data_IF_711483378217
#
_entry.id   IF_711483378217
#
_cell.length_a   1.000
_cell.length_b   1.000
_cell.length_c   1.000
_cell.angle_alpha   90.00
_cell.angle_beta   90.00
_cell.angle_gamma   90.00
#
_symmetry.space_group_name_H-M   'P 1'
#
loop_
_entity.id
_entity.type
_entity.pdbx_description
1 polymer ?
#
# COMPACT_ATOMS: atom_id res chain seq x y z
N UNK A 1 1.56 -15.62 -41.40
CA UNK A 1 1.07 -14.79 -40.09
C UNK A 1 1.39 -15.10 -38.63
N UNK A 2 2.16 -13.80 -38.25
CA UNK A 2 3.16 -13.67 -37.32
C UNK A 2 2.43 -13.82 -35.58
N UNK A 3 2.50 -14.67 -35.05
CA UNK A 3 2.11 -15.25 -33.80
C UNK A 3 3.11 -14.19 -32.78
N UNK A 4 2.43 -13.16 -32.44
CA UNK A 4 3.15 -11.95 -31.39
C UNK A 4 2.56 -12.90 -30.25
N UNK A 5 3.60 -12.62 -30.05
CA UNK A 5 3.80 -13.90 -28.20
C UNK A 5 3.18 -12.74 -27.56
N UNK A 6 1.92 -13.43 -26.86
CA UNK A 6 1.24 -12.21 -26.03
C UNK A 6 1.71 -11.66 -24.85
N UNK A 7 3.28 -12.00 -24.69
CA UNK A 7 4.58 -11.43 -23.77
C UNK A 7 4.59 -10.39 -24.52
N UNK A 8 5.24 -9.97 -25.52
CA UNK A 8 5.91 -9.22 -26.73
C UNK A 8 4.95 -8.38 -26.97
N UNK A 9 3.29 -8.55 -26.74
CA UNK A 9 2.65 -7.65 -27.42
C UNK A 9 2.19 -6.50 -25.57
N UNK A 10 2.45 -7.18 -24.56
CA UNK A 10 2.35 -6.42 -23.19
C UNK A 10 3.74 -5.87 -22.96
N UNK A 11 5.04 -6.52 -23.67
CA UNK A 11 5.77 -5.29 -23.83
C UNK A 11 6.39 -3.76 -24.10
N UNK A 12 5.72 -4.13 -25.42
CA UNK A 12 5.54 -3.26 -25.79
C UNK A 12 4.38 -1.93 -25.68
N UNK A 13 3.68 -2.48 -24.96
CA UNK A 13 2.33 -1.80 -23.81
C UNK A 13 3.12 -1.04 -23.37
N UNK A 14 4.42 -1.88 -22.49
CA UNK A 14 4.80 -1.07 -21.36
C UNK A 14 6.02 -0.53 -21.81
N UNK A 15 6.43 -0.41 -22.85
CA UNK A 15 7.69 0.34 -23.67
C UNK A 15 7.18 1.79 -23.84
N UNK A 16 5.76 1.60 -24.45
CA UNK A 16 5.09 3.08 -24.79
C UNK A 16 4.22 3.75 -23.71
N UNK A 17 4.36 2.69 -22.21
CA UNK A 17 3.95 3.62 -21.10
C UNK A 17 5.35 4.52 -20.69
N UNK A 18 6.06 3.53 -20.66
CA UNK A 18 7.86 4.20 -20.28
C UNK A 18 7.80 5.37 -20.97
N UNK A 19 8.24 5.26 -21.92
CA UNK A 19 7.94 6.30 -22.84
C UNK A 19 7.59 7.47 -22.74
N UNK A 20 6.20 7.42 -22.36
CA UNK A 20 5.02 8.59 -21.85
C UNK A 20 5.38 9.52 -20.57
N UNK A 21 6.12 8.79 -19.79
CA UNK A 21 5.98 9.14 -18.34
C UNK A 21 7.82 9.95 -18.24
N UNK A 22 8.89 9.21 -18.74
CA UNK A 22 9.85 9.41 -19.16
C UNK A 22 9.74 11.01 -19.92
N UNK A 23 8.83 11.31 -20.54
CA UNK A 23 9.15 12.55 -21.79
C UNK A 23 8.12 13.74 -21.05
N UNK A 24 8.09 14.25 -19.88
CA UNK A 24 7.11 14.60 -18.75
C UNK A 24 6.27 16.17 -19.70
N UNK A 25 5.17 15.92 -19.41
CA UNK A 25 4.48 17.27 -19.73
C UNK A 25 3.31 17.43 -20.95
N UNK A 26 4.12 16.46 -22.23
CA UNK A 26 3.11 16.19 -23.23
C UNK A 26 2.04 14.71 -23.48
N UNK A 27 3.12 13.88 -22.48
CA UNK A 27 2.82 12.80 -21.68
C UNK A 27 1.20 12.51 -21.36
N UNK A 28 1.23 12.97 -20.70
CA UNK A 28 -0.08 13.51 -19.19
C UNK A 28 -1.34 12.70 -20.01
N UNK A 29 -1.55 13.77 -20.84
CA UNK A 29 -3.33 13.44 -21.45
C UNK A 29 -3.64 11.85 -22.24
N UNK A 30 -2.02 11.22 -22.82
CA UNK A 30 -2.40 9.58 -23.03
C UNK A 30 -1.83 8.48 -21.44
N UNK A 31 -1.17 9.02 -20.51
CA UNK A 31 -0.64 8.09 -19.75
C UNK A 31 -1.77 7.36 -18.63
N UNK A 32 -2.77 8.41 -18.47
CA UNK A 32 -3.97 7.21 -17.79
C UNK A 32 -4.76 6.23 -18.83
N UNK A 33 -4.99 6.34 -19.82
CA UNK A 33 -5.71 5.32 -20.65
C UNK A 33 -4.67 3.98 -20.98
N UNK A 34 -3.18 4.42 -21.21
CA UNK A 34 -2.28 3.08 -21.07
C UNK A 34 -2.01 2.73 -19.65
N UNK A 35 -2.21 3.38 -18.59
CA UNK A 35 -2.06 2.84 -17.73
C UNK A 35 -2.69 1.89 -16.89
N UNK A 36 -4.19 2.60 -17.14
CA UNK A 36 -5.43 1.63 -16.96
C UNK A 36 -5.54 0.10 -17.38
N UNK A 37 -5.07 0.18 -18.68
CA UNK A 37 -4.76 -1.06 -19.85
C UNK A 37 -3.68 -2.12 -19.02
N UNK A 38 -2.73 -1.55 -18.72
CA UNK A 38 -1.69 -2.39 -18.22
C UNK A 38 -2.13 -3.06 -17.05
N UNK A 39 -2.64 -1.82 -16.35
CA UNK A 39 -3.65 -2.57 -14.96
C UNK A 39 -4.36 -3.40 -15.33
N UNK A 40 -5.54 -3.05 -15.91
CA UNK A 40 -6.93 -4.04 -16.86
C UNK A 40 -6.35 -5.44 -17.47
N UNK A 41 -5.41 -5.64 -18.08
CA UNK A 41 -4.67 -7.08 -18.43
C UNK A 41 -3.71 -7.57 -17.79
N UNK A 42 -3.30 -7.18 -16.66
CA UNK A 42 -2.31 -7.80 -15.93
C UNK A 42 -1.07 -7.73 -16.57
N UNK A 43 -0.52 -6.56 -17.29
CA UNK A 43 0.68 -6.45 -18.57
C UNK A 43 1.66 -6.30 -17.78
N UNK A 44 2.01 -5.81 -16.52
CA UNK A 44 2.96 -5.82 -15.63
C UNK A 44 3.14 -6.61 -14.67
N UNK A 45 2.47 -8.42 -14.33
CA UNK A 45 2.82 -9.24 -14.16
C UNK A 45 3.82 -9.53 -14.88
N UNK A 46 3.91 -9.92 -16.16
CA UNK A 46 4.44 -11.02 -17.04
C UNK A 46 4.23 -10.20 -18.32
N UNK A 47 5.86 -9.80 -19.10
CA UNK A 47 5.93 -9.15 -20.34
C UNK A 47 7.33 -9.86 -20.97
N UNK A 48 7.75 -9.73 -21.99
CA UNK A 48 8.70 -9.95 -22.84
C UNK A 48 9.48 -8.69 -23.55
N UNK A 49 10.17 -8.08 -23.44
CA UNK A 49 11.22 -6.89 -23.42
C UNK A 49 11.00 -7.21 -25.00
N UNK A 50 11.95 -5.74 -25.42
CA UNK A 50 12.08 -5.72 -26.49
C UNK A 50 13.45 -6.15 -27.25
N UNK A 51 14.50 -6.72 -26.26
CA UNK A 51 15.75 -7.20 -25.88
C UNK A 51 15.27 -9.07 -25.72
N UNK A 52 13.55 -9.68 -25.81
CA UNK A 52 14.03 -10.85 -25.60
C UNK A 52 13.89 -11.12 -24.39
N UNK A 53 13.82 -10.39 -23.30
CA UNK A 53 13.70 -11.10 -21.77
C UNK A 53 12.71 -11.31 -21.40
N UNK A 54 11.92 -12.35 -20.57
CA UNK A 54 11.13 -12.12 -19.93
C UNK A 54 11.22 -11.43 -18.56
N UNK A 55 10.53 -10.57 -18.14
CA UNK A 55 10.07 -9.93 -16.73
C UNK A 55 9.12 -10.25 -16.20
N UNK A 56 9.16 -10.79 -14.90
CA UNK A 56 8.44 -10.70 -14.08
C UNK A 56 7.92 -10.28 -12.59
N UNK A 57 7.00 -9.20 -12.13
CA UNK A 57 7.15 -8.62 -10.88
C UNK A 57 5.64 -9.47 -9.63
N UNK A 58 6.12 -9.21 -8.68
CA UNK A 58 5.29 -9.84 -7.85
C UNK A 58 4.08 -8.70 -7.27
N UNK A 59 5.17 -7.74 -7.34
CA UNK A 59 3.93 -6.63 -6.78
C UNK A 59 3.84 -5.31 -7.83
N UNK A 60 3.05 -4.46 -7.95
CA UNK A 60 2.95 -3.56 -8.78
C UNK A 60 3.97 -2.20 -8.49
N UNK A 61 4.05 -2.14 -7.22
CA UNK A 61 5.38 -1.31 -6.45
C UNK A 61 6.59 -1.71 -7.12
N UNK A 62 6.71 -2.65 -7.28
CA UNK A 62 8.09 -3.33 -7.57
C UNK A 62 8.18 -3.11 -9.19
N UNK A 63 7.09 -3.14 -10.05
CA UNK A 63 7.15 -2.86 -11.33
C UNK A 63 7.17 -1.28 -11.82
N UNK A 64 6.79 0.01 -10.81
CA UNK A 64 7.12 1.09 -11.13
C UNK A 64 8.31 2.09 -10.75
N UNK A 65 8.95 0.97 -9.06
CA UNK A 65 10.34 1.32 -9.08
C UNK A 65 11.33 0.88 -9.84
N UNK A 66 11.08 -0.27 -10.26
CA UNK A 66 12.55 -0.81 -11.35
C UNK A 66 12.32 -0.45 -12.74
N UNK A 67 13.78 0.21 -13.03
CA UNK A 67 14.47 1.08 -14.37
C UNK A 67 13.52 0.63 -15.29
N UNK A 68 13.66 1.63 -16.03
CA UNK A 68 13.01 1.28 -17.63
C UNK A 68 13.60 0.41 -18.17
N UNK A 69 12.90 -0.21 -19.29
CA UNK A 69 12.77 -1.71 -19.80
C UNK A 69 12.60 -2.71 -18.87
N UNK A 70 13.08 -2.73 -17.95
CA UNK A 70 12.17 -4.19 -16.98
C UNK A 70 11.06 -3.33 -16.05
N UNK A 71 10.75 -1.75 -15.68
CA UNK A 71 9.73 -1.14 -15.65
C UNK A 71 9.54 0.37 -15.65
N UNK A 72 9.00 0.85 -14.88
CA UNK A 72 8.64 2.36 -15.11
C UNK A 72 9.62 3.14 -14.95
N UNK A 73 10.51 2.72 -13.83
CA UNK A 73 11.56 3.88 -13.22
C UNK A 73 11.01 5.24 -12.40
N UNK A 74 9.97 4.92 -12.18
CA UNK A 74 9.43 6.05 -11.68
C UNK A 74 8.70 5.90 -10.12
N UNK A 75 8.33 6.78 -9.41
CA UNK A 75 7.91 6.45 -7.76
C UNK A 75 6.32 7.10 -7.73
N UNK A 76 5.87 5.49 -7.35
CA UNK A 76 4.04 6.07 -6.88
C UNK A 76 3.46 7.06 -6.71
N UNK A 77 4.29 8.28 -6.09
CA UNK A 77 3.68 9.31 -5.91
C UNK A 77 3.46 10.38 -7.08
N UNK A 78 4.62 9.73 -8.48
CA UNK A 78 4.76 10.37 -9.66
C UNK A 78 3.30 9.82 -10.26
N UNK A 79 3.26 8.33 -10.50
CA UNK A 79 2.11 7.70 -11.41
C UNK A 79 1.08 8.47 -10.50
N UNK A 80 0.83 8.35 -9.51
CA UNK A 80 -0.58 8.69 -8.87
C UNK A 80 -0.48 10.51 -9.19
N UNK A 81 0.18 11.21 -9.44
CA UNK A 81 0.09 12.34 -10.07
C UNK A 81 -0.49 12.49 -11.41
N UNK A 82 0.24 11.60 -12.11
CA UNK A 82 -0.26 11.30 -13.72
C UNK A 82 -1.92 11.31 -13.84
N UNK A 83 -2.04 10.35 -12.56
CA UNK A 83 -3.98 9.88 -12.76
C UNK A 83 -4.77 10.55 -11.95
N UNK A 84 -4.24 12.09 -11.38
CA UNK A 84 -4.98 12.74 -10.27
C UNK A 84 -6.18 12.88 -10.74
N UNK A 85 -6.20 13.32 -11.74
CA UNK A 85 -7.41 14.45 -12.77
C UNK A 85 -8.40 12.86 -13.59
N UNK A 86 -8.27 11.67 -14.02
CA UNK A 86 -8.77 10.62 -14.13
C UNK A 86 -9.22 9.43 -12.80
N UNK A 87 -10.43 9.50 -12.58
CA UNK A 87 -10.97 8.89 -11.12
C UNK A 87 -10.91 7.56 -11.39
N UNK A 88 -10.96 7.23 -12.35
CA UNK A 88 -11.05 5.28 -12.74
C UNK A 88 -9.71 4.99 -13.15
N UNK A 89 -8.81 5.74 -13.21
CA UNK A 89 -7.14 5.19 -13.29
C UNK A 89 -6.84 5.73 -12.12
N UNK A 90 -7.31 6.09 -11.59
CA UNK A 90 -6.42 6.28 -9.64
C UNK A 90 -7.17 5.10 -9.10
N UNK A 91 -8.83 4.75 -9.23
CA UNK A 91 -8.99 3.62 -8.75
C UNK A 91 -8.27 2.60 -8.95
N UNK A 92 -8.12 2.15 -10.30
CA UNK A 92 -7.29 1.17 -10.68
C UNK A 92 -5.86 1.07 -10.04
N UNK A 93 -5.38 1.98 -10.07
CA UNK A 93 -4.11 2.26 -9.24
C UNK A 93 -3.85 2.15 -8.07
N UNK A 94 -4.79 2.93 -7.30
CA UNK A 94 -5.19 1.84 -5.92
C UNK A 94 -5.24 0.65 -5.22
N UNK A 95 -6.15 -0.39 -6.17
CA UNK A 95 -6.59 -1.26 -6.06
C UNK A 95 -5.58 -2.11 -6.08
N UNK A 96 -4.23 -1.39 -7.98
CA UNK A 96 -3.26 -2.47 -7.90
C UNK A 96 -2.42 -2.33 -6.82
N UNK A 97 -1.62 -0.69 -6.19
CA UNK A 97 -1.15 -0.74 -5.16
C UNK A 97 -1.36 -1.21 -3.26
N UNK A 98 -3.01 -1.54 -3.46
CA UNK A 98 -4.04 -1.81 -1.92
C UNK A 98 -3.45 -3.62 -2.33
N UNK A 99 -3.52 -4.36 -3.07
CA UNK A 99 -2.73 -5.76 -2.98
C UNK A 99 -4.30 -6.56 -2.99
N UNK A 100 -5.35 -6.90 -3.51
CA UNK A 100 -6.32 -7.74 -3.23
C UNK A 100 -6.79 -7.28 -2.17
N UNK A 101 -7.36 -6.14 -1.37
CA UNK A 101 -8.50 -5.80 -0.90
C UNK A 101 -9.47 -5.48 -1.58
N UNK A 102 -10.22 -6.58 -1.66
CA UNK A 102 -11.63 -6.31 -2.22
C UNK A 102 -12.32 -5.04 -1.70
N UNK A 103 -12.45 -4.06 -2.68
CA UNK A 103 -13.19 -2.89 -2.59
C UNK A 103 -14.65 -4.05 -2.36
N UNK A 104 -15.22 -4.51 -1.03
CA UNK A 104 -16.25 -4.96 -0.66
C UNK A 104 -16.87 -3.33 0.01
N UNK A 105 -17.71 -3.09 -1.37
CA UNK A 105 -18.92 -2.01 -1.25
C UNK A 105 -19.22 -3.06 0.15
N UNK A 106 -19.45 -2.15 1.50
CA UNK A 106 -20.27 -2.26 2.72
C UNK A 106 -21.74 -2.98 2.13
N UNK A 107 -21.48 -4.15 1.47
CA UNK A 107 -22.97 -4.67 1.12
C UNK A 107 -24.04 -5.03 2.45
N UNK A 108 -24.71 -4.29 2.99
CA UNK A 108 -25.22 -4.57 4.34
C UNK A 108 -25.98 -6.29 4.77
N UNK A 109 -25.91 -7.02 3.65
CA UNK A 109 -26.40 -8.16 3.52
C UNK A 109 -25.60 -9.92 3.31
N UNK A 110 -24.29 -9.56 3.77
CA UNK A 110 -23.26 -10.62 3.52
C UNK A 110 -22.83 -11.04 5.01
N UNK A 111 -23.89 -11.64 5.75
CA UNK A 111 -23.09 -12.52 7.07
C UNK A 111 -22.74 -13.85 6.34
N UNK A 112 -22.08 -13.92 5.57
CA UNK A 112 -20.77 -14.46 5.57
C UNK A 112 -19.10 -14.94 6.33
N UNK A 113 -19.05 -15.24 7.71
CA UNK A 113 -18.33 -14.77 7.74
C UNK A 113 -17.00 -15.77 7.51
N UNK A 114 -16.12 -15.27 6.73
CA UNK A 114 -15.07 -15.78 6.08
C UNK A 114 -14.12 -16.39 7.47
N UNK A 115 -13.69 -17.70 8.28
CA UNK A 115 -13.29 -17.95 9.18
C UNK A 115 -11.73 -16.92 9.72
N UNK A 116 -11.61 -16.58 11.12
CA UNK A 116 -10.66 -15.83 11.64
C UNK A 116 -9.55 -16.29 11.16
N UNK A 117 -8.43 -15.75 10.69
CA UNK A 117 -7.24 -16.06 10.47
C UNK A 117 -6.71 -16.39 11.89
N UNK A 118 -5.78 -17.27 12.12
CA UNK A 118 -5.55 -18.27 13.62
C UNK A 118 -5.29 -17.28 13.93
N UNK A 119 -4.55 -15.70 13.79
CA UNK A 119 -4.10 -14.44 14.49
C UNK A 119 -4.76 -13.86 14.85
N UNK A 120 -5.87 -13.70 14.58
CA UNK A 120 -7.85 -13.09 15.00
C UNK A 120 -7.94 -14.01 15.82
N UNK A 121 -8.48 -15.19 15.48
CA UNK A 121 -8.77 -16.68 16.36
C UNK A 121 -8.50 -16.28 18.06
N UNK A 122 -7.26 -16.22 17.39
CA UNK A 122 -6.17 -15.99 18.93
C UNK A 122 -6.62 -14.48 19.96
N UNK A 123 -6.32 -13.83 18.94
CA UNK A 123 -6.89 -12.32 19.24
C UNK A 123 -8.08 -12.27 20.25
N UNK A 124 -9.34 -12.78 19.46
CA UNK A 124 -10.71 -12.71 20.37
C UNK A 124 -10.95 -14.13 21.66
N UNK A 125 -10.38 -14.65 21.15
CA UNK A 125 -9.76 -15.65 22.83
C UNK A 125 -9.08 -15.00 24.10
N UNK A 126 -8.15 -14.08 23.75
CA UNK A 126 -7.67 -13.30 24.85
C UNK A 126 -8.43 -12.29 25.15
N UNK A 127 -9.09 -11.58 24.51
CA UNK A 127 -10.40 -10.41 24.49
C UNK A 127 -11.30 -10.94 25.12
N UNK A 128 -11.82 -12.35 24.94
CA UNK A 128 -12.64 -12.88 25.02
C UNK A 128 -12.62 -13.32 27.05
N UNK A 129 -11.24 -13.31 27.14
CA UNK A 129 -11.14 -13.97 28.77
C UNK A 129 -10.25 -12.71 29.87
N UNK A 130 -10.08 -11.70 29.08
CA UNK A 130 -9.46 -10.26 29.63
C UNK A 130 -9.75 -9.15 29.56
N UNK A 131 -11.06 -9.24 28.39
CA UNK A 131 -11.42 -7.80 28.31
C UNK A 131 -12.77 -7.94 27.88
N UNK A 132 -13.80 -8.77 28.39
CA UNK A 132 -15.37 -9.05 27.84
C UNK A 132 -16.04 -8.20 26.96
N UNK A 133 -15.89 -6.95 27.21
CA UNK A 133 -16.46 -6.03 27.00
C UNK A 133 -16.39 -5.57 25.45
N UNK A 134 -14.87 -5.60 25.42
CA UNK A 134 -13.87 -5.18 24.45
C UNK A 134 -14.04 -6.44 22.90
N UNK A 135 -14.69 -7.74 23.71
CA UNK A 135 -14.89 -8.97 23.01
C UNK A 135 -16.13 -8.18 22.33
N UNK A 136 -17.25 -8.10 23.03
CA UNK A 136 -18.57 -7.71 22.65
C UNK A 136 -18.59 -6.39 21.67
N UNK A 137 -17.82 -5.79 21.42
CA UNK A 137 -17.92 -4.53 20.64
C UNK A 137 -17.12 -5.39 19.41
N UNK A 138 -16.76 -5.97 19.59
CA UNK A 138 -15.77 -6.43 18.01
C UNK A 138 -16.86 -7.62 17.45
N UNK A 139 -17.69 -8.39 18.43
CA UNK A 139 -18.55 -8.85 17.87
C UNK A 139 -19.97 -8.25 17.28
N UNK A 140 -20.33 -7.26 17.93
CA UNK A 140 -20.80 -5.87 17.47
C UNK A 140 -20.33 -5.46 15.88
N UNK A 141 -19.19 -5.72 15.48
CA UNK A 141 -18.87 -5.04 14.64
C UNK A 141 -18.46 -3.78 14.59
N UNK A 142 -18.10 -2.98 15.78
CA UNK A 142 -18.16 -1.75 16.33
C UNK A 142 -16.54 -1.50 16.34
N UNK A 143 -15.37 -2.43 16.73
CA UNK A 143 -14.56 -2.64 16.69
C UNK A 143 -13.87 -3.87 15.94
N UNK A 144 -12.46 -3.36 15.10
CA UNK A 144 -11.70 -4.65 14.76
C UNK A 144 -10.87 -4.80 15.75
N UNK A 145 -10.97 -6.78 15.80
CA UNK A 145 -9.85 -7.59 16.85
C UNK A 145 -8.64 -6.48 17.26
N UNK A 146 -8.08 -5.77 16.06
CA UNK A 146 -6.91 -5.85 16.48
C UNK A 146 -7.15 -4.01 17.46
N UNK A 147 -7.49 -3.09 17.01
CA UNK A 147 -8.47 -2.68 17.96
C UNK A 147 -8.65 -2.42 19.28
N UNK A 148 -9.42 -3.34 19.35
CA UNK A 148 -10.19 -3.84 20.65
C UNK A 148 -8.73 -4.60 22.12
N UNK A 149 -8.10 -5.17 20.95
CA UNK A 149 -6.28 -5.35 21.47
C UNK A 149 -5.75 -4.19 22.13
N UNK A 150 -5.36 -3.24 20.98
CA UNK A 150 -4.57 -2.14 21.64
C UNK A 150 -5.54 -1.42 22.57
N UNK A 151 -7.06 -1.18 22.43
CA UNK A 151 -7.51 -0.45 23.32
C UNK A 151 -7.45 -0.73 24.93
N UNK A 152 -7.60 -2.42 24.78
CA UNK A 152 -6.91 -3.72 26.19
C UNK A 152 -5.73 -3.43 26.59
N UNK A 153 -4.85 -2.61 26.00
CA UNK A 153 -3.78 -2.37 26.38
C UNK A 153 -2.73 -4.03 26.29
N UNK A 154 -3.31 -4.94 25.31
CA UNK A 154 -2.66 -6.10 24.91
C UNK A 154 -1.96 -5.75 23.81
N UNK A 155 -1.55 -4.93 23.66
CA UNK A 155 -0.92 -4.80 22.17
C UNK A 155 -0.29 -3.27 22.18
N UNK A 156 1.24 -3.26 22.69
CA UNK A 156 1.30 -1.89 22.73
C UNK A 156 1.09 -0.92 21.09
N UNK A 157 0.37 0.23 20.34
CA UNK A 157 0.41 0.89 19.58
C UNK A 157 1.48 1.30 19.08
N UNK A 158 2.19 1.00 17.76
CA UNK A 158 3.01 1.81 17.40
C UNK A 158 2.90 2.36 16.28
N UNK A 159 3.20 3.14 15.95
CA UNK A 159 3.50 4.19 14.98
C UNK A 159 4.86 4.17 13.95
N UNK A 160 4.56 3.87 12.89
CA UNK A 160 5.89 4.19 11.51
C UNK A 160 6.42 5.58 10.91
N UNK A 161 7.18 5.77 11.62
CA UNK A 161 7.64 7.37 10.49
C UNK A 161 8.84 7.03 10.04
N UNK A 162 9.41 7.98 9.08
CA UNK A 162 10.62 8.00 8.18
C UNK A 162 11.73 8.80 9.07
N UNK A 163 12.78 7.93 9.91
CA UNK A 163 13.45 8.40 10.46
C UNK A 163 14.45 9.31 9.88
N UNK A 164 14.65 9.55 8.18
CA UNK A 164 15.32 10.43 7.81
C UNK A 164 15.06 11.81 7.73
N UNK A 165 13.34 12.18 8.21
CA UNK A 165 12.99 13.37 8.09
C UNK A 165 12.57 13.90 9.69
N UNK A 166 13.26 14.25 10.50
CA UNK A 166 12.87 14.38 11.97
C UNK A 166 11.66 15.41 11.93
N UNK A 167 11.54 16.62 11.39
CA UNK A 167 10.36 17.01 11.11
C UNK A 167 9.13 16.15 11.07
N UNK A 168 8.96 14.86 10.38
CA UNK A 168 7.76 14.14 10.12
C UNK A 168 7.90 12.97 11.44
N UNK A 169 8.81 12.85 11.87
CA UNK A 169 8.69 12.22 13.37
C UNK A 169 8.06 13.13 14.55
N UNK A 170 8.76 14.24 14.58
CA UNK A 170 8.24 15.59 15.55
C UNK A 170 6.77 15.29 15.49
N UNK A 171 6.42 15.92 14.47
CA UNK A 171 4.76 16.10 14.56
C UNK A 171 3.96 14.72 14.10
N UNK A 172 4.28 13.42 14.04
CA UNK A 172 3.59 11.81 14.35
C UNK A 172 4.04 11.87 16.02
N UNK A 173 4.93 12.35 16.44
CA UNK A 173 4.95 12.00 18.38
C UNK A 173 4.17 12.77 18.83
N UNK A 174 4.15 14.12 18.23
CA UNK A 174 2.84 15.46 18.98
C UNK A 174 1.84 15.12 18.76
N UNK A 175 1.11 14.10 17.75
CA UNK A 175 -0.03 13.76 17.29
C UNK A 175 -0.75 12.48 18.34
N UNK A 176 0.79 12.22 18.74
CA UNK A 176 0.33 10.51 19.57
C UNK A 176 0.53 10.39 20.64
N UNK A 177 1.25 11.35 21.29
CA UNK A 177 1.61 11.15 22.65
C UNK A 177 1.36 12.35 23.15
N UNK A 178 0.87 12.34 24.79
CA UNK A 178 0.38 13.03 25.68
C UNK A 178 1.42 14.23 26.32
N UNK A 179 1.31 15.18 25.88
CA UNK A 179 2.39 16.54 26.94
C UNK A 179 3.19 16.26 27.96
N UNK A 180 3.08 15.13 28.62
CA UNK A 180 3.78 14.45 29.90
C UNK A 180 5.26 13.31 29.19
N UNK A 181 4.61 12.38 28.24
CA UNK A 181 4.95 11.82 27.76
C UNK A 181 5.97 12.32 26.68
N UNK A 182 5.53 13.30 26.00
CA UNK A 182 6.56 14.08 25.27
C UNK A 182 7.45 14.40 25.84
N UNK A 183 7.47 15.46 26.90
CA UNK A 183 8.91 16.15 28.20
C UNK A 183 9.41 15.23 28.08
N UNK A 184 8.97 13.71 28.73
CA UNK A 184 9.64 12.31 28.89
C UNK A 184 10.80 12.26 27.88
N UNK A 185 10.02 11.97 26.62
CA UNK A 185 10.68 11.83 24.96
C UNK A 185 11.98 12.89 25.20
N UNK A 186 11.45 14.03 25.24
CA UNK A 186 12.69 14.89 24.93
C UNK A 186 13.58 14.44 26.16
N UNK A 187 13.29 14.57 27.54
CA UNK A 187 14.66 14.51 28.12
C UNK A 187 15.79 13.36 27.75
N UNK A 188 14.76 12.33 27.33
CA UNK A 188 15.60 10.97 27.12
C UNK A 188 16.30 11.27 25.57
N UNK A 189 15.70 12.20 24.48
CA UNK A 189 16.44 12.39 23.60
C UNK A 189 17.72 13.45 23.87
N UNK A 190 17.53 14.09 24.73
CA UNK A 190 18.13 15.40 25.26
C UNK A 190 19.38 14.80 26.19
N UNK A 191 19.39 14.08 26.68
CA UNK A 191 20.40 12.95 27.50
C UNK A 191 21.45 11.98 26.62
N UNK A 192 22.69 12.52 25.89
CA UNK A 192 23.28 12.27 25.27
C UNK A 192 24.19 11.08 25.95
N UNK A 193 24.00 9.90 25.38
CA UNK A 193 24.65 8.57 25.46
C UNK A 193 26.36 9.12 25.38
N UNK A 194 27.45 9.62 26.00
CA UNK A 194 28.83 9.66 25.42
C UNK A 194 28.91 8.24 24.54
N UNK A 195 29.14 8.95 23.40
CA UNK A 195 29.73 7.95 22.44
C UNK A 195 31.23 7.10 23.01
N UNK A 196 30.78 5.77 22.98
CA UNK A 196 32.42 5.18 23.22
C UNK A 196 33.28 5.27 21.78
#
# INVERSE_FOLDING_TARGET
>A
MTDSSPLRARGSLIDALSSTVDRGGHGLKHTPPLLSRVLEEGAWQEFETVRGEVVQHTDFVDFVTTPPLKGLGATVDLVRRMVADDPTALDLLDRALGGEKTSRDPDPHSSEATPPSAKQAAALRRLQKDAPELHARVLAGELSAHAAMVQGGFRARTISVPVSKPESAARALRRNLKPEELAHLIKLLSEEEPAE
#
